data_IF_693711023116
#
_entry.id   IF_693711023116
#
_cell.length_a   1.000
_cell.length_b   1.000
_cell.length_c   1.000
_cell.angle_alpha   90.00
_cell.angle_beta   90.00
_cell.angle_gamma   90.00
#
_symmetry.space_group_name_H-M   'P 1'
#
loop_
_entity.id
_entity.type
_entity.pdbx_description
1 polymer ?
#
# COMPACT_ATOMS: atom_id res chain seq x y z
N UNK A 1 11.15 65.12 37.55
CA UNK A 1 10.67 64.98 38.13
C UNK A 1 9.28 63.87 37.72
N UNK A 2 9.38 62.91 38.65
CA UNK A 2 8.53 62.59 39.92
C UNK A 2 7.33 61.64 39.54
N UNK A 3 6.83 61.06 39.61
CA UNK A 3 6.98 59.73 40.77
C UNK A 3 5.61 58.93 40.62
N UNK A 4 6.22 57.55 41.50
CA UNK A 4 5.57 56.46 41.46
C UNK A 4 4.49 56.87 42.68
N UNK A 5 3.69 55.83 43.05
CA UNK A 5 3.63 55.10 44.17
C UNK A 5 3.40 53.35 43.49
N UNK A 6 4.13 52.20 44.05
CA UNK A 6 4.58 51.85 45.48
C UNK A 6 3.50 51.10 46.62
N UNK A 7 3.84 49.86 46.84
CA UNK A 7 3.93 49.25 48.13
C UNK A 7 3.58 47.54 48.02
N UNK A 8 4.04 46.70 48.50
CA UNK A 8 5.59 46.04 49.21
C UNK A 8 5.32 45.22 49.37
N UNK A 9 6.55 44.22 49.23
CA UNK A 9 7.18 43.75 49.90
C UNK A 9 7.18 42.37 50.84
N UNK A 10 8.23 41.49 50.80
CA UNK A 10 8.99 41.47 52.27
C UNK A 10 10.17 39.72 51.22
N UNK A 11 11.26 40.16 51.45
CA UNK A 11 12.64 39.34 51.12
C UNK A 11 12.70 38.54 52.23
N UNK A 12 13.52 37.35 53.01
CA UNK A 12 15.68 37.87 52.62
C UNK A 12 15.98 36.60 52.81
N UNK A 13 16.25 36.26 51.66
CA UNK A 13 18.12 35.73 51.49
C UNK A 13 18.94 34.83 52.82
N UNK A 14 19.83 33.87 51.90
CA UNK A 14 21.31 33.65 52.29
C UNK A 14 21.66 32.70 53.20
N UNK A 15 23.41 32.04 53.22
CA UNK A 15 23.53 30.74 52.87
C UNK A 15 24.26 30.09 53.85
N UNK A 16 25.13 29.19 53.30
CA UNK A 16 26.84 28.96 53.62
C UNK A 16 26.94 27.24 53.26
N UNK A 17 28.29 27.58 52.53
CA UNK A 17 29.36 26.07 52.63
C UNK A 17 29.73 25.53 53.35
N UNK A 18 29.94 24.38 53.65
CA UNK A 18 31.74 23.67 54.38
C UNK A 18 31.87 22.40 54.00
N UNK A 19 33.15 21.91 53.24
CA UNK A 19 33.29 20.02 53.19
C UNK A 19 33.86 20.07 54.80
N UNK A 20 34.48 19.13 55.20
CA UNK A 20 35.05 18.56 55.82
C UNK A 20 35.51 16.89 55.99
N UNK A 21 36.69 16.35 55.72
CA UNK A 21 37.25 15.15 56.26
C UNK A 21 37.22 14.63 57.49
N UNK A 22 36.85 13.80 58.13
CA UNK A 22 38.28 12.54 58.20
C UNK A 22 37.74 11.15 59.24
N UNK A 23 37.76 10.37 58.99
CA UNK A 23 38.43 9.11 58.98
C UNK A 23 38.28 8.15 60.31
N UNK A 24 38.17 6.98 60.41
CA UNK A 24 38.48 5.77 60.94
C UNK A 24 38.17 5.57 62.11
N UNK A 25 37.43 4.35 62.68
CA UNK A 25 37.78 3.39 63.83
C UNK A 25 37.59 1.76 63.32
N UNK A 26 39.01 1.19 63.39
CA UNK A 26 38.64 -0.17 63.92
C UNK A 26 39.19 -0.43 64.92
N UNK A 27 38.88 -1.45 65.42
CA UNK A 27 39.33 -2.56 66.50
C UNK A 27 38.50 -4.16 66.26
N UNK A 28 39.05 -5.00 66.32
CA UNK A 28 38.57 -6.48 66.15
C UNK A 28 37.87 -6.87 67.93
N UNK A 29 37.53 -7.96 67.91
CA UNK A 29 37.60 -9.68 68.41
C UNK A 29 36.71 -10.48 68.46
N UNK A 30 37.09 -11.92 68.28
CA UNK A 30 36.52 -12.80 68.37
C UNK A 30 35.55 -13.39 68.44
N UNK A 31 34.82 -14.80 67.64
CA UNK A 31 35.56 -15.51 67.61
C UNK A 31 33.84 -16.95 66.63
N UNK A 32 34.86 -17.85 66.47
CA UNK A 32 34.51 -19.27 66.15
C UNK A 32 33.98 -19.77 64.49
N UNK A 33 34.76 -20.14 63.48
CA UNK A 33 33.88 -21.12 62.88
C UNK A 33 33.27 -22.49 62.80
N UNK A 34 32.65 -22.75 61.72
CA UNK A 34 32.98 -24.39 60.94
C UNK A 34 33.49 -24.10 60.21
N UNK A 35 34.37 -25.07 59.24
CA UNK A 35 34.52 -25.09 57.95
C UNK A 35 33.52 -25.80 57.59
N UNK A 36 33.07 -25.39 56.25
CA UNK A 36 32.01 -26.17 55.20
C UNK A 36 32.84 -26.08 53.63
N UNK A 37 33.31 -26.98 53.43
CA UNK A 37 33.54 -26.25 51.73
C UNK A 37 32.68 -25.63 50.62
N UNK A 38 33.15 -24.61 50.25
CA UNK A 38 32.55 -23.91 49.21
C UNK A 38 32.20 -24.71 47.60
N UNK A 39 31.71 -25.65 47.50
CA UNK A 39 31.66 -26.02 45.79
C UNK A 39 30.88 -25.36 45.74
N UNK A 40 31.40 -24.73 44.27
CA UNK A 40 31.16 -23.69 43.57
C UNK A 40 29.78 -24.50 42.47
N UNK A 41 28.72 -23.94 42.42
CA UNK A 41 28.12 -24.49 41.91
C UNK A 41 27.71 -23.60 41.11
N UNK A 42 28.63 -23.39 39.59
CA UNK A 42 27.70 -22.30 39.15
C UNK A 42 26.04 -22.65 38.19
N UNK A 43 25.63 -22.11 39.35
CA UNK A 43 23.90 -22.15 38.35
C UNK A 43 24.50 -21.75 37.04
N UNK A 44 24.26 -22.57 35.96
CA UNK A 44 23.96 -22.11 34.64
C UNK A 44 22.36 -21.60 34.23
N UNK A 45 22.11 -20.22 34.99
CA UNK A 45 20.63 -20.15 34.40
C UNK A 45 21.03 -19.91 32.68
N UNK A 46 20.30 -21.40 32.19
CA UNK A 46 19.91 -21.45 30.99
C UNK A 46 19.97 -20.17 29.86
N UNK A 47 20.55 -20.16 29.05
CA UNK A 47 20.92 -20.05 27.89
C UNK A 47 19.55 -20.40 26.57
N UNK A 48 18.68 -21.98 27.38
CA UNK A 48 17.87 -22.55 26.74
C UNK A 48 16.25 -22.15 27.70
N UNK A 49 16.50 -21.30 28.47
CA UNK A 49 15.09 -21.23 29.16
C UNK A 49 14.49 -19.69 28.19
N UNK A 50 15.22 -18.69 28.19
CA UNK A 50 15.19 -17.74 27.52
C UNK A 50 14.75 -17.94 26.02
N UNK A 51 15.23 -18.82 25.31
CA UNK A 51 15.16 -19.45 24.03
C UNK A 51 14.02 -20.19 23.85
N UNK A 52 13.21 -21.25 25.12
CA UNK A 52 12.32 -21.73 24.82
C UNK A 52 10.99 -20.76 25.44
N UNK A 53 11.20 -19.27 26.05
CA UNK A 53 10.20 -18.63 26.37
C UNK A 53 9.96 -17.60 25.13
N UNK A 54 10.90 -17.38 24.27
CA UNK A 54 10.86 -17.05 23.18
C UNK A 54 9.76 -17.92 22.45
N UNK A 55 10.25 -18.93 21.60
CA UNK A 55 9.48 -20.04 21.08
C UNK A 55 8.43 -20.28 21.49
N UNK A 56 8.07 -20.35 22.91
CA UNK A 56 6.19 -19.93 23.11
C UNK A 56 5.84 -18.67 23.13
N UNK A 57 6.58 -17.78 23.31
CA UNK A 57 5.75 -16.55 22.87
C UNK A 57 5.43 -15.87 21.52
N UNK A 58 6.43 -17.00 20.69
CA UNK A 58 6.29 -16.98 19.28
C UNK A 58 5.12 -17.96 18.78
N UNK A 59 5.24 -19.00 19.15
CA UNK A 59 4.05 -19.76 18.82
C UNK A 59 2.65 -19.49 19.61
N UNK A 60 2.78 -18.65 20.58
CA UNK A 60 1.55 -17.85 21.15
C UNK A 60 1.27 -16.63 19.69
N UNK A 61 1.97 -16.04 19.53
CA UNK A 61 1.91 -14.85 18.92
C UNK A 61 0.91 -15.99 17.37
N UNK A 62 1.76 -16.55 16.86
CA UNK A 62 1.36 -17.58 15.58
C UNK A 62 -0.30 -18.26 15.95
N UNK A 63 0.23 -18.76 17.07
CA UNK A 63 -1.44 -19.37 17.64
C UNK A 63 -2.91 -18.14 17.30
N UNK A 64 -2.38 -17.31 18.07
CA UNK A 64 -3.56 -15.89 18.02
C UNK A 64 -3.27 -15.10 16.53
N UNK A 65 -2.56 -15.44 16.19
CA UNK A 65 -3.06 -14.79 14.49
C UNK A 65 -4.04 -16.26 13.41
N UNK A 66 -3.15 -17.45 14.08
CA UNK A 66 -4.76 -18.48 13.60
C UNK A 66 -6.16 -18.11 14.26
N UNK A 67 -5.84 -18.26 15.24
CA UNK A 67 -7.38 -17.54 15.87
C UNK A 67 -7.98 -16.41 15.23
N UNK A 68 -7.25 -15.30 15.08
CA UNK A 68 -8.07 -14.18 14.69
C UNK A 68 -8.19 -14.15 13.27
N UNK A 69 -7.24 -14.75 12.45
CA UNK A 69 -7.93 -15.26 10.70
C UNK A 69 -9.23 -16.08 10.84
N UNK A 70 -9.26 -17.10 11.50
CA UNK A 70 -10.70 -18.15 11.47
C UNK A 70 -11.50 -17.38 12.09
N UNK A 71 -11.39 -16.38 13.16
CA UNK A 71 -12.83 -15.99 13.47
C UNK A 71 -13.17 -14.75 13.21
N UNK A 72 -12.28 -13.89 12.41
CA UNK A 72 -12.40 -13.07 11.44
C UNK A 72 -13.51 -13.82 9.81
N UNK A 73 -12.69 -14.85 9.15
CA UNK A 73 -13.46 -15.34 7.98
C UNK A 73 -14.75 -16.16 8.49
N UNK A 74 -14.93 -16.71 9.91
CA UNK A 74 -16.28 -17.11 10.49
C UNK A 74 -17.40 -16.32 10.92
N UNK A 75 -16.79 -14.69 10.76
CA UNK A 75 -17.71 -13.76 10.69
C UNK A 75 -18.66 -13.49 9.91
N UNK A 76 -17.47 -13.58 8.95
CA UNK A 76 -17.56 -12.40 7.36
C UNK A 76 -18.16 -13.47 6.51
N UNK A 77 -17.56 -14.53 5.81
CA UNK A 77 -17.73 -15.84 5.46
C UNK A 77 -19.28 -15.83 4.79
N UNK A 78 -20.13 -16.42 5.94
CA UNK A 78 -21.73 -16.52 6.21
C UNK A 78 -22.45 -15.46 5.69
N UNK A 79 -22.08 -14.48 6.10
CA UNK A 79 -22.58 -13.12 5.56
C UNK A 79 -22.84 -12.50 4.18
N UNK A 80 -21.32 -12.49 3.87
CA UNK A 80 -20.41 -12.69 2.48
C UNK A 80 -21.20 -13.58 1.60
N UNK A 81 -21.46 -15.04 1.72
CA UNK A 81 -22.12 -15.68 0.80
C UNK A 81 -23.14 -16.10 0.78
N UNK A 82 -24.06 -15.41 2.07
CA UNK A 82 -25.68 -15.00 1.59
C UNK A 82 -25.93 -13.91 0.35
N UNK A 83 -25.79 -12.97 0.60
CA UNK A 83 -24.95 -11.81 -0.46
C UNK A 83 -24.93 -11.77 -1.68
N UNK A 84 -23.70 -13.09 -2.25
CA UNK A 84 -23.47 -13.18 -3.74
C UNK A 84 -24.36 -14.23 -3.63
N UNK A 85 -25.23 -15.10 -3.27
CA UNK A 85 -26.13 -15.75 -3.36
C UNK A 85 -27.47 -15.04 -3.70
N UNK A 86 -28.03 -14.15 -2.97
CA UNK A 86 -28.77 -13.60 -3.09
C UNK A 86 -28.48 -12.36 -4.54
N UNK A 87 -27.84 -12.14 -4.86
CA UNK A 87 -27.24 -11.13 -6.17
C UNK A 87 -27.13 -12.19 -7.14
N UNK A 88 -27.06 -13.86 -7.56
CA UNK A 88 -26.63 -14.68 -8.16
C UNK A 88 -28.45 -14.88 -8.80
N UNK A 89 -29.19 -14.90 -7.88
CA UNK A 89 -30.55 -15.48 -7.76
C UNK A 89 -30.92 -14.00 -8.40
N UNK A 90 -30.64 -12.55 -7.98
CA UNK A 90 -31.03 -11.79 -8.83
C UNK A 90 -30.49 -11.54 -10.41
N UNK A 91 -29.91 -11.97 -10.48
CA UNK A 91 -28.93 -12.15 -12.05
C UNK A 91 -29.50 -13.17 -12.79
N UNK A 92 -29.97 -14.36 -12.26
CA UNK A 92 -30.77 -15.37 -12.90
C UNK A 92 -32.04 -14.81 -13.29
N UNK A 93 -32.90 -14.11 -12.26
CA UNK A 93 -34.18 -13.45 -12.78
C UNK A 93 -33.89 -12.64 -13.76
N UNK A 94 -32.72 -11.67 -13.74
CA UNK A 94 -32.75 -10.79 -14.69
C UNK A 94 -32.65 -11.77 -16.43
N UNK A 95 -31.96 -12.86 -16.16
CA UNK A 95 -31.88 -13.65 -17.49
C UNK A 95 -33.14 -14.38 -18.10
N UNK A 96 -34.02 -14.89 -17.09
CA UNK A 96 -35.12 -15.55 -17.18
C UNK A 96 -36.20 -13.85 -17.74
N UNK A 97 -36.01 -12.99 -17.30
CA UNK A 97 -36.74 -11.55 -17.78
C UNK A 97 -36.38 -11.09 -19.30
N UNK A 98 -34.72 -11.10 -19.52
CA UNK A 98 -34.41 -11.16 -20.60
C UNK A 98 -34.85 -11.65 -21.73
N UNK A 99 -35.48 -11.40 -22.93
CA UNK A 99 -35.42 -12.06 -23.92
C UNK A 99 -33.92 -12.18 -24.64
N UNK A 100 -33.28 -13.20 -24.21
CA UNK A 100 -31.62 -13.37 -24.80
C UNK A 100 -31.47 -12.92 -26.07
N UNK A 101 -32.31 -12.97 -27.04
CA UNK A 101 -32.26 -12.65 -28.19
C UNK A 101 -32.67 -11.38 -28.71
N UNK A 102 -32.91 -10.07 -27.86
CA UNK A 102 -33.30 -8.99 -28.18
C UNK A 102 -32.34 -7.93 -28.01
N UNK A 103 -31.13 -8.12 -27.44
CA UNK A 103 -30.10 -7.58 -26.96
C UNK A 103 -28.50 -8.37 -26.63
N UNK A 104 -27.52 -8.41 -27.54
CA UNK A 104 -26.72 -9.63 -27.46
C UNK A 104 -25.75 -8.62 -26.72
N UNK A 105 -25.91 -7.75 -26.28
CA UNK A 105 -24.90 -6.70 -25.94
C UNK A 105 -25.16 -6.59 -23.98
N UNK A 106 -26.18 -6.59 -24.00
CA UNK A 106 -26.66 -6.87 -22.85
C UNK A 106 -27.17 -8.36 -22.01
N UNK A 107 -27.05 -9.33 -22.83
CA UNK A 107 -27.28 -10.65 -22.35
C UNK A 107 -25.73 -10.60 -22.02
N UNK A 108 -24.86 -10.61 -22.67
CA UNK A 108 -23.40 -10.64 -22.52
C UNK A 108 -22.62 -10.00 -21.45
N UNK A 109 -22.96 -9.10 -21.13
CA UNK A 109 -22.63 -8.41 -19.88
C UNK A 109 -23.66 -8.97 -18.41
N UNK A 110 -24.76 -9.71 -18.83
CA UNK A 110 -25.50 -10.30 -17.53
C UNK A 110 -24.28 -11.59 -17.50
N UNK A 111 -24.32 -12.50 -18.28
CA UNK A 111 -23.42 -14.06 -18.58
C UNK A 111 -22.69 -13.21 -17.27
N UNK A 112 -21.83 -12.40 -17.95
CA UNK A 112 -20.03 -12.22 -17.72
C UNK A 112 -20.39 -11.46 -16.05
N UNK A 113 -21.29 -11.48 -15.66
CA UNK A 113 -22.08 -10.87 -13.74
C UNK A 113 -21.90 -11.87 -13.24
N UNK A 114 -22.77 -13.07 -14.14
CA UNK A 114 -23.25 -14.12 -13.23
C UNK A 114 -22.04 -15.12 -13.44
N UNK A 115 -21.33 -15.14 -14.30
CA UNK A 115 -20.06 -15.51 -14.19
C UNK A 115 -19.14 -15.21 -12.84
N UNK A 116 -19.25 -14.11 -12.50
CA UNK A 116 -18.37 -13.14 -11.70
C UNK A 116 -19.05 -13.62 -10.45
N UNK A 117 -20.10 -14.04 -10.23
CA UNK A 117 -21.06 -14.13 -8.62
C UNK A 117 -20.54 -15.93 -8.76
N UNK A 118 -20.60 -16.27 -9.48
CA UNK A 118 -20.20 -17.86 -9.34
C UNK A 118 -18.75 -18.22 -8.97
N UNK A 119 -17.52 -17.46 -9.32
CA UNK A 119 -16.65 -17.76 -8.95
C UNK A 119 -16.60 -16.91 -7.69
N UNK A 120 -17.46 -15.87 -7.38
CA UNK A 120 -16.92 -15.32 -5.96
C UNK A 120 -17.76 -16.21 -4.63
N UNK A 121 -18.98 -16.99 -5.33
CA UNK A 121 -19.72 -18.00 -4.22
C UNK A 121 -18.26 -19.08 -4.14
N UNK A 122 -17.56 -19.84 -5.09
CA UNK A 122 -16.85 -20.61 -5.09
C UNK A 122 -15.91 -20.14 -3.90
N UNK A 123 -15.21 -19.19 -3.99
CA UNK A 123 -13.65 -18.48 -3.43
C UNK A 123 -14.49 -18.52 -2.22
N UNK A 124 -15.60 -18.14 -1.70
CA UNK A 124 -16.26 -17.69 -0.61
C UNK A 124 -16.46 -19.34 0.53
N UNK A 125 -16.81 -20.39 -0.55
CA UNK A 125 -17.13 -22.00 -0.22
C UNK A 125 -15.35 -22.51 -0.13
N UNK A 126 -14.60 -21.74 -0.88
CA UNK A 126 -13.13 -22.37 -0.33
C UNK A 126 -12.78 -21.66 0.87
N UNK A 127 -12.74 -20.64 1.06
CA UNK A 127 -12.19 -19.61 2.06
C UNK A 127 -13.17 -20.78 3.65
N UNK A 128 -14.44 -21.01 3.01
CA UNK A 128 -15.06 -21.68 4.88
C UNK A 128 -14.71 -23.07 4.99
N UNK A 129 -14.16 -23.67 4.01
CA UNK A 129 -13.43 -25.04 3.94
C UNK A 129 -12.01 -24.64 4.92
N UNK A 130 -11.06 -24.20 4.10
CA UNK A 130 -9.96 -23.72 5.01
C UNK A 130 -9.94 -22.90 5.97
N UNK A 131 -10.92 -21.86 6.78
CA UNK A 131 -11.38 -21.92 7.71
C UNK A 131 -11.37 -22.72 8.99
N UNK A 132 -12.28 -23.88 8.18
CA UNK A 132 -12.62 -24.80 9.29
C UNK A 132 -11.22 -25.99 9.31
N UNK A 133 -10.73 -26.37 8.59
CA UNK A 133 -9.62 -26.65 8.31
C UNK A 133 -8.23 -26.14 9.29
N UNK A 134 -8.05 -24.91 9.22
CA UNK A 134 -7.29 -24.45 9.86
C UNK A 134 -7.91 -24.38 11.46
N UNK A 135 -9.08 -24.12 11.88
CA UNK A 135 -9.39 -24.43 12.85
C UNK A 135 -9.31 -25.96 13.58
N UNK A 136 -9.92 -26.66 12.99
CA UNK A 136 -9.68 -28.45 13.68
C UNK A 136 -7.90 -28.80 13.44
N UNK A 137 -7.24 -28.23 12.74
CA UNK A 137 -5.61 -28.24 12.96
C UNK A 137 -5.22 -27.76 14.28
N UNK A 138 -5.83 -26.56 14.63
CA UNK A 138 -5.54 -26.06 15.76
C UNK A 138 -5.96 -26.72 17.47
N UNK A 139 -7.19 -26.86 17.14
CA UNK A 139 -7.47 -27.65 17.99
C UNK A 139 -7.01 -28.94 17.99
N UNK A 140 -6.44 -29.96 17.52
CA UNK A 140 -5.36 -31.19 17.30
C UNK A 140 -4.39 -30.44 18.04
N UNK A 141 -3.47 -29.34 17.73
CA UNK A 141 -2.50 -29.20 18.03
C UNK A 141 -2.40 -28.74 19.72
N UNK A 142 -3.76 -28.33 19.92
CA UNK A 142 -3.77 -28.16 21.22
C UNK A 142 -3.72 -29.49 22.10
N UNK A 143 -4.33 -30.53 21.35
CA UNK A 143 -4.97 -31.93 22.60
C UNK A 143 -3.19 -32.93 22.14
N UNK A 144 -2.91 -32.82 21.35
CA UNK A 144 -1.67 -33.42 21.30
C UNK A 144 -0.36 -32.53 21.09
N UNK A 145 0.68 -32.59 22.39
CA UNK A 145 1.09 -31.00 22.90
C UNK A 145 2.48 -31.23 21.70
N UNK A 146 2.07 -30.50 20.85
CA UNK A 146 3.68 -30.02 19.62
C UNK A 146 4.23 -30.91 18.62
N UNK A 147 3.13 -31.44 17.79
CA UNK A 147 3.18 -31.63 15.90
C UNK A 147 3.60 -30.26 15.80
N UNK A 148 4.90 -29.91 15.92
CA UNK A 148 5.24 -28.80 14.66
C UNK A 148 4.85 -28.73 13.35
N UNK A 149 5.09 -30.40 12.84
CA UNK A 149 4.38 -29.89 11.75
C UNK A 149 3.14 -29.81 10.99
N UNK A 150 1.69 -30.62 11.80
CA UNK A 150 0.68 -29.63 11.82
C UNK A 150 0.71 -28.38 12.45
N UNK A 151 1.35 -28.18 13.36
CA UNK A 151 1.11 -26.11 13.65
C UNK A 151 1.19 -25.62 12.43
N UNK A 152 2.69 -26.47 11.30
CA UNK A 152 3.18 -25.20 10.32
C UNK A 152 1.99 -25.54 8.90
N UNK A 153 1.26 -26.48 8.84
CA UNK A 153 0.12 -26.48 8.27
C UNK A 153 -0.66 -25.68 8.20
N UNK A 154 -1.71 -25.88 10.14
CA UNK A 154 -2.61 -25.01 10.50
C UNK A 154 -1.99 -23.30 9.73
N UNK A 155 -0.67 -22.98 9.97
CA UNK A 155 -0.39 -21.69 9.84
C UNK A 155 -0.29 -21.28 8.28
N UNK A 156 0.06 -22.12 7.62
CA UNK A 156 0.00 -22.23 5.75
C UNK A 156 -1.57 -22.02 5.28
N UNK A 157 -2.49 -23.02 5.94
CA UNK A 157 -3.74 -22.86 5.90
C UNK A 157 -4.41 -21.26 5.96
N UNK A 158 -3.92 -21.14 7.37
CA UNK A 158 -4.82 -19.48 8.21
C UNK A 158 -3.93 -18.31 7.10
N UNK A 159 -2.60 -18.89 6.31
CA UNK A 159 -2.05 -17.36 5.70
C UNK A 159 -2.81 -17.49 4.37
N UNK A 160 -3.38 -18.23 3.91
CA UNK A 160 -4.26 -18.99 2.53
C UNK A 160 -5.44 -17.84 2.85
N UNK A 161 -6.03 -18.78 3.88
CA UNK A 161 -7.33 -17.96 4.39
C UNK A 161 -7.14 -16.14 4.61
N UNK A 162 -6.44 -15.98 4.76
CA UNK A 162 -6.06 -14.49 5.20
C UNK A 162 -6.00 -13.60 3.78
N UNK A 163 -5.38 -14.79 2.57
CA UNK A 163 -5.02 -14.04 1.43
C UNK A 163 -6.79 -14.01 1.19
N UNK A 164 -7.11 -14.93 0.86
CA UNK A 164 -8.67 -14.63 0.21
C UNK A 164 -9.50 -14.22 0.53
N UNK A 165 -9.52 -14.06 2.04
CA UNK A 165 -10.39 -12.95 2.97
C UNK A 165 -10.12 -11.17 2.33
N UNK A 166 -8.95 -10.84 2.05
CA UNK A 166 -8.05 -9.78 2.17
C UNK A 166 -8.89 -9.49 0.75
N UNK A 167 -8.51 -10.13 -0.21
CA UNK A 167 -8.80 -10.25 -1.47
C UNK A 167 -10.30 -10.03 -1.82
N UNK A 168 -10.99 -10.60 -1.09
CA UNK A 168 -12.99 -10.94 -1.29
C UNK A 168 -12.91 -9.30 -0.43
N UNK A 169 -12.61 -8.96 0.56
CA UNK A 169 -13.07 -7.96 1.14
C UNK A 169 -12.49 -6.51 0.16
N UNK A 170 -11.09 -6.35 -0.48
CA UNK A 170 -10.73 -5.58 -1.48
C UNK A 170 -11.79 -5.70 -3.14
N UNK A 171 -11.97 -6.65 -3.45
CA UNK A 171 -13.16 -6.67 -4.29
C UNK A 171 -14.70 -6.29 -3.72
N UNK A 172 -14.79 -6.26 -2.71
CA UNK A 172 -16.18 -5.41 -2.14
C UNK A 172 -16.10 -4.09 -1.79
N UNK A 173 -15.11 -3.34 -1.14
CA UNK A 173 -14.85 -1.69 -1.53
C UNK A 173 -14.47 -1.66 -2.56
N UNK A 174 -13.91 -2.12 -3.81
CA UNK A 174 -14.03 -1.70 -5.36
C UNK A 174 -14.93 -1.69 -6.11
N UNK A 175 -16.18 -0.81 -5.92
CA UNK A 175 -17.59 -0.42 -6.58
C UNK A 175 -17.25 0.46 -7.50
N UNK A 176 -16.39 1.57 -7.41
CA UNK A 176 -15.93 2.22 -8.46
C UNK A 176 -16.17 2.01 -10.11
N UNK A 177 -16.67 2.38 -10.82
CA UNK A 177 -17.19 2.63 -12.04
C UNK A 177 -16.13 2.08 -12.87
N UNK A 178 -14.83 2.87 -12.73
CA UNK A 178 -13.29 2.31 -13.08
C UNK A 178 -12.53 1.23 -12.23
N UNK A 179 -12.54 0.94 -11.43
CA UNK A 179 -11.63 0.11 -10.30
C UNK A 179 -11.40 -1.24 -11.02
N UNK A 180 -12.21 -1.89 -12.04
CA UNK A 180 -11.75 -2.96 -12.11
C UNK A 180 -10.58 -2.70 -13.13
N UNK A 181 -10.65 -1.65 -14.02
CA UNK A 181 -9.41 -1.38 -15.03
C UNK A 181 -7.84 -1.80 -14.54
N UNK A 182 -7.04 -1.74 -15.98
CA UNK A 182 -5.85 -1.43 -15.23
C UNK A 182 -5.10 -0.05 -15.48
N UNK A 183 -4.52 0.19 -14.63
CA UNK A 183 -3.63 1.93 -14.03
C UNK A 183 -2.70 1.79 -14.89
N UNK A 184 -2.69 3.49 -15.09
CA UNK A 184 -1.17 4.37 -15.10
C UNK A 184 -1.49 4.93 -14.76
N UNK A 185 -0.08 5.23 -13.47
CA UNK A 185 0.72 6.17 -12.55
C UNK A 185 1.35 6.72 -13.20
N UNK A 186 1.39 8.07 -12.96
CA UNK A 186 2.07 9.09 -13.56
C UNK A 186 3.34 9.66 -12.41
N UNK A 187 4.22 9.48 -12.17
CA UNK A 187 4.89 10.23 -11.32
C UNK A 187 5.77 11.24 -11.76
N UNK A 188 5.81 12.36 -11.13
CA UNK A 188 6.43 14.03 -11.21
C UNK A 188 6.85 14.47 -9.98
N UNK A 189 8.03 14.66 -10.24
CA UNK A 189 9.00 15.39 -9.08
C UNK A 189 8.21 17.30 -8.83
N UNK A 190 7.90 17.26 -7.81
CA UNK A 190 6.88 18.32 -7.32
C UNK A 190 7.59 19.81 -7.60
N UNK A 191 9.08 19.92 -7.38
CA UNK A 191 9.61 21.47 -7.93
C UNK A 191 11.27 20.54 -8.75
N UNK A 192 11.77 21.12 -9.31
CA UNK A 192 13.10 21.07 -10.19
C UNK A 192 14.26 21.27 -8.35
N UNK A 193 14.78 19.74 -8.78
CA UNK A 193 15.90 20.04 -7.34
C UNK A 193 16.16 18.59 -7.29
N UNK A 194 17.50 18.12 -6.90
CA UNK A 194 18.05 16.64 -6.82
C UNK A 194 17.21 15.77 -5.78
N UNK A 195 16.87 16.58 -4.50
CA UNK A 195 16.24 15.91 -3.36
C UNK A 195 14.68 15.47 -4.08
N UNK A 196 14.14 16.06 -4.65
CA UNK A 196 12.69 16.09 -5.14
C UNK A 196 12.64 15.07 -6.32
N UNK A 197 13.50 15.05 -7.58
CA UNK A 197 14.00 13.75 -8.16
C UNK A 197 14.51 12.81 -8.26
N UNK A 198 15.44 12.76 -6.88
CA UNK A 198 15.61 11.50 -5.87
C UNK A 198 14.30 10.79 -5.66
N UNK A 199 12.91 11.60 -4.67
CA UNK A 199 12.48 11.01 -4.54
C UNK A 199 11.53 10.64 -5.12
N UNK A 200 11.09 11.25 -6.25
CA UNK A 200 10.52 10.62 -7.75
C UNK A 200 11.33 9.22 -7.70
N UNK A 201 12.18 8.92 -7.83
CA UNK A 201 12.72 7.90 -8.04
C UNK A 201 12.84 6.77 -7.51
N UNK A 202 12.59 6.98 -5.85
CA UNK A 202 11.96 6.28 -5.03
C UNK A 202 10.78 5.58 -4.85
N UNK A 203 10.03 6.78 -5.27
CA UNK A 203 8.50 6.11 -5.39
C UNK A 203 7.97 5.54 -6.52
N UNK A 204 9.03 5.62 -8.10
CA UNK A 204 9.06 4.80 -9.08
C UNK A 204 9.37 3.55 -8.60
N UNK A 205 10.61 2.78 -7.54
CA UNK A 205 10.90 1.89 -7.21
C UNK A 205 9.86 0.81 -6.42
N UNK A 206 9.22 1.94 -5.67
CA UNK A 206 8.10 1.50 -4.61
C UNK A 206 6.90 1.07 -5.51
N UNK A 207 6.61 1.58 -6.86
CA UNK A 207 5.39 1.14 -7.37
C UNK A 207 5.95 -0.09 -7.93
N UNK A 208 7.10 -0.20 -8.75
CA UNK A 208 7.54 -1.37 -9.20
C UNK A 208 7.78 -2.62 -8.22
N UNK A 209 7.94 -2.30 -7.10
CA UNK A 209 8.14 -3.52 -6.19
C UNK A 209 7.19 -3.82 -5.38
N UNK A 210 6.16 -3.25 -5.27
CA UNK A 210 4.95 -2.96 -5.16
C UNK A 210 4.23 -4.50 -5.87
N UNK A 211 4.03 -4.20 -7.10
CA UNK A 211 3.41 -5.05 -8.50
C UNK A 211 3.91 -6.16 -8.64
N UNK A 212 5.39 -6.03 -8.58
CA UNK A 212 6.40 -7.73 -8.23
C UNK A 212 5.87 -8.60 -7.37
N UNK A 213 5.30 -7.78 -5.70
CA UNK A 213 4.89 -8.54 -4.54
C UNK A 213 3.74 -9.06 -5.16
N UNK A 214 2.98 -8.66 -5.87
CA UNK A 214 1.48 -9.00 -6.35
C UNK A 214 1.68 -10.00 -7.04
N UNK A 215 2.77 -10.29 -8.03
CA UNK A 215 2.50 -11.17 -8.80
C UNK A 215 2.33 -10.92 -10.19
N UNK A 216 2.47 -9.26 -10.28
CA UNK A 216 2.21 -8.90 -11.54
C UNK A 216 3.53 -8.15 -12.50
N UNK A 217 3.59 -7.59 -13.48
CA UNK A 217 4.47 -6.55 -14.14
C UNK A 217 3.85 -5.51 -14.24
N UNK A 218 4.28 -4.03 -13.93
CA UNK A 218 4.22 -2.96 -14.28
C UNK A 218 5.18 -2.48 -15.25
N UNK A 219 4.70 -2.45 -16.33
CA UNK A 219 4.87 -1.97 -17.65
C UNK A 219 5.75 -0.41 -17.31
N UNK A 220 7.01 -0.25 -17.31
CA UNK A 220 7.75 1.07 -17.33
C UNK A 220 7.38 1.92 -18.94
N UNK A 221 6.58 2.89 -19.21
CA UNK A 221 6.60 2.96 -20.14
C UNK A 221 7.27 4.75 -20.81
N UNK A 222 7.21 5.33 -19.85
CA UNK A 222 7.88 6.76 -20.25
C UNK A 222 8.61 7.03 -18.61
N UNK A 223 10.29 7.39 -19.02
CA UNK A 223 11.49 7.84 -17.80
C UNK A 223 12.40 8.96 -18.74
N UNK A 224 11.82 9.97 -17.81
CA UNK A 224 13.00 10.72 -17.86
C UNK A 224 14.12 11.35 -17.03
N UNK A 225 15.24 11.03 -17.27
CA UNK A 225 16.01 11.37 -16.51
C UNK A 225 16.40 12.60 -15.66
N UNK A 226 17.05 12.96 -14.70
CA UNK A 226 17.27 14.32 -14.66
C UNK A 226 18.98 14.59 -14.73
N UNK A 227 19.26 15.73 -14.69
CA UNK A 227 20.53 16.19 -15.36
C UNK A 227 21.41 15.75 -13.85
N UNK A 228 20.73 16.39 -12.69
CA UNK A 228 21.71 16.00 -11.60
C UNK A 228 21.51 15.05 -10.44
N UNK A 229 20.70 13.75 -11.07
CA UNK A 229 20.33 12.31 -10.55
C UNK A 229 18.94 12.21 -10.33
N UNK A 230 18.35 10.98 -10.18
CA UNK A 230 17.11 11.11 -10.17
C UNK A 230 16.35 11.18 -11.39
N UNK A 231 14.81 11.10 -11.68
CA UNK A 231 14.03 11.60 -12.09
C UNK A 231 13.38 12.39 -12.44
N UNK A 232 12.97 13.31 -13.16
CA UNK A 232 12.14 13.98 -13.42
C UNK A 232 10.14 13.65 -13.47
N UNK A 233 10.38 12.91 -14.41
CA UNK A 233 8.93 11.97 -14.21
C UNK A 233 9.17 10.67 -14.95
N UNK A 234 8.57 9.91 -13.93
CA UNK A 234 8.08 8.64 -15.29
C UNK A 234 6.54 7.97 -14.99
N UNK A 235 6.49 7.34 -16.11
CA UNK A 235 4.75 6.34 -16.74
C UNK A 235 4.96 4.83 -16.12
N UNK A 236 4.31 4.95 -15.67
CA UNK A 236 3.65 2.98 -15.64
C UNK A 236 2.71 2.75 -15.96
N UNK A 237 2.20 1.43 -16.78
CA UNK A 237 1.40 0.99 -17.04
C UNK A 237 0.94 -0.36 -16.39
N UNK A 238 -0.03 -0.74 -15.39
CA UNK A 238 -0.38 -1.79 -14.88
C UNK A 238 -1.67 -2.60 -15.41
N UNK A 239 -1.03 -3.51 -16.22
CA UNK A 239 -2.27 -4.37 -17.39
C UNK A 239 -2.44 -5.75 -16.49
N UNK A 240 -3.35 -5.23 -15.59
CA UNK A 240 -4.27 -6.40 -14.75
C UNK A 240 -5.41 -5.72 -13.64
N UNK A 241 -6.28 -7.15 -13.38
CA UNK A 241 -7.75 -6.30 -13.12
C UNK A 241 -7.71 -6.03 -11.49
N UNK A 242 -8.49 -4.84 -11.67
CA UNK A 242 -8.49 -4.18 -10.51
C UNK A 242 -7.06 -2.50 -10.30
N UNK A 243 -6.50 -3.19 -10.67
CA UNK A 243 -4.91 -1.92 -10.82
C UNK A 243 -5.51 -0.64 -10.26
N UNK A 244 -6.54 -0.36 -11.00
CA UNK A 244 -6.95 1.35 -11.09
C UNK A 244 -7.66 1.34 -9.32
N UNK A 245 -8.54 0.53 -9.28
CA UNK A 245 -9.21 0.46 -7.71
C UNK A 245 -7.92 0.49 -6.89
N UNK A 246 -7.11 0.02 -6.43
CA UNK A 246 -5.87 -0.43 -5.53
C UNK A 246 -5.49 0.94 -5.68
N UNK A 247 -5.27 2.08 -6.91
CA UNK A 247 -4.11 2.39 -6.59
C UNK A 247 -4.33 4.19 -6.78
N UNK A 248 -6.67 3.91 -6.70
CA UNK A 248 -6.63 4.93 -6.98
C UNK A 248 -6.73 6.47 -5.88
N UNK A 249 -6.59 5.79 -4.41
CA UNK A 249 -6.26 6.08 -3.07
C UNK A 249 -4.91 6.72 -3.42
N UNK A 250 -3.83 6.36 -4.03
CA UNK A 250 -2.14 6.95 -3.90
C UNK A 250 -2.31 8.20 -4.56
N UNK A 251 -3.53 8.86 -5.14
CA UNK A 251 -3.42 10.21 -6.47
C UNK A 251 -3.17 11.07 -5.42
N UNK A 252 -2.07 11.90 -5.72
CA UNK A 252 -2.29 13.38 -4.96
C UNK A 252 -0.65 13.70 -4.34
N UNK A 253 -0.21 14.33 -3.80
CA UNK A 253 1.25 15.04 -3.44
C UNK A 253 1.76 14.08 -1.98
N UNK A 254 2.51 13.44 -2.28
CA UNK A 254 3.70 12.72 -1.58
C UNK A 254 4.75 13.22 -0.88
N UNK A 255 4.63 13.67 0.41
CA UNK A 255 5.82 14.29 1.06
C UNK A 255 6.69 13.77 2.14
N UNK A 256 7.83 13.43 1.60
CA UNK A 256 9.08 12.97 2.43
C UNK A 256 9.78 13.83 3.72
N UNK A 257 9.27 14.04 4.55
CA UNK A 257 10.35 14.93 5.23
C UNK A 257 11.84 14.26 5.89
N UNK A 258 12.70 14.88 5.69
CA UNK A 258 14.11 14.33 5.88
C UNK A 258 14.92 15.01 6.72
N UNK A 259 14.99 14.24 7.94
CA UNK A 259 15.79 15.10 9.07
C UNK A 259 17.63 14.72 8.31
N UNK A 260 18.14 15.59 8.38
CA UNK A 260 19.65 16.11 8.22
C UNK A 260 20.35 15.73 9.81
N UNK A 261 21.00 15.04 9.87
CA UNK A 261 21.96 14.98 11.16
C UNK A 261 22.21 16.09 11.72
N UNK A 262 22.27 16.60 12.88
CA UNK A 262 22.57 18.22 13.39
C UNK A 262 21.67 19.13 12.69
N UNK A 263 20.70 19.34 11.84
CA UNK A 263 19.82 20.52 11.49
C UNK A 263 18.83 20.56 12.32
N UNK A 264 18.33 21.37 12.81
CA UNK A 264 16.96 21.99 13.56
C UNK A 264 16.01 21.95 12.32
N UNK A 265 16.27 22.52 11.24
CA UNK A 265 15.28 22.06 9.88
C UNK A 265 15.24 21.18 9.13
N UNK A 266 13.57 20.98 9.04
CA UNK A 266 13.21 19.49 8.23
C UNK A 266 13.08 20.03 6.73
N UNK A 267 14.09 19.03 5.83
CA UNK A 267 13.73 19.25 4.63
C UNK A 267 12.73 18.81 3.94
N UNK A 268 11.54 19.41 3.28
CA UNK A 268 9.92 18.29 2.86
C UNK A 268 10.85 18.39 1.44
N UNK A 269 10.40 17.49 0.80
CA UNK A 269 10.45 17.22 -0.64
C UNK A 269 9.17 16.22 -0.96
N UNK A 270 9.17 16.79 -2.17
CA UNK A 270 7.67 16.41 -2.73
C UNK A 270 7.73 15.77 -4.24
N UNK A 271 6.55 14.81 -4.72
CA UNK A 271 6.36 14.44 -5.64
C UNK A 271 4.79 14.36 -5.79
N UNK A 272 3.96 14.91 -7.12
CA UNK A 272 2.69 14.31 -7.22
C UNK A 272 3.14 12.99 -8.37
N UNK A 273 1.91 12.25 -7.98
CA UNK A 273 1.06 11.15 -8.71
C UNK A 273 0.48 11.07 -8.36
N UNK A 274 -0.03 11.08 -9.94
CA UNK A 274 -1.01 10.84 -10.66
C UNK A 274 -1.59 9.41 -11.28
N UNK A 275 -2.90 9.27 -10.90
CA UNK A 275 -3.26 7.93 -11.30
C UNK A 275 -4.58 7.71 -12.30
N UNK A 276 -4.67 7.39 -13.00
CA UNK A 276 -5.63 6.64 -14.34
C UNK A 276 -6.17 6.14 -14.89
N UNK A 277 -7.27 5.69 -14.94
CA UNK A 277 -7.62 4.06 -15.61
C UNK A 277 -7.34 3.88 -16.76
N UNK A 278 -6.28 2.47 -16.79
CA UNK A 278 -5.98 2.35 -18.34
C UNK A 278 -6.70 1.19 -19.04
N UNK A 279 -7.95 1.64 -19.87
CA UNK A 279 -8.79 0.84 -20.95
C UNK A 279 -7.76 -0.24 -21.98
N UNK A 280 -8.03 -1.52 -21.60
CA UNK A 280 -7.31 -2.18 -22.20
C UNK A 280 -8.34 -3.20 -23.04
N UNK A 281 -9.84 -2.08 -23.37
CA UNK A 281 -10.38 -2.85 -24.35
C UNK A 281 -11.19 -1.75 -25.01
N UNK A 282 -12.21 -2.04 -26.37
CA UNK A 282 -12.51 -0.83 -27.58
C UNK A 282 -13.93 -0.87 -27.23
N UNK A 283 -14.37 -0.84 -25.78
CA UNK A 283 -15.40 -0.20 -25.29
C UNK A 283 -16.17 1.25 -24.76
N UNK A 284 -15.10 2.34 -25.41
CA UNK A 284 -15.90 3.29 -24.47
C UNK A 284 -15.96 4.15 -25.80
N UNK A 285 -16.74 4.58 -26.30
CA UNK A 285 -17.59 6.10 -27.00
C UNK A 285 -16.95 6.95 -26.53
N UNK A 286 -15.78 7.24 -25.93
CA UNK A 286 -15.87 8.92 -25.54
C UNK A 286 -14.88 9.51 -26.53
N UNK A 287 -15.50 10.04 -27.56
CA UNK A 287 -15.07 10.98 -28.74
C UNK A 287 -14.70 12.54 -28.25
N UNK A 288 -13.73 12.91 -28.31
CA UNK A 288 -13.08 14.14 -27.78
C UNK A 288 -12.97 14.94 -29.61
N UNK A 289 -13.51 16.32 -29.62
CA UNK A 289 -13.36 16.78 -31.22
C UNK A 289 -11.51 17.45 -31.22
N UNK A 290 -11.54 16.97 -32.29
CA UNK A 290 -10.41 17.54 -32.36
C UNK A 290 -9.96 19.20 -32.22
N UNK A 291 -11.06 20.00 -32.82
CA UNK A 291 -10.89 20.91 -32.82
C UNK A 291 -10.70 21.53 -31.35
N UNK A 292 -11.02 20.95 -30.04
CA UNK A 292 -10.76 21.20 -29.05
C UNK A 292 -9.24 20.75 -28.47
N UNK A 293 -8.77 19.80 -29.65
CA UNK A 293 -7.23 19.64 -28.89
C UNK A 293 -6.20 20.31 -29.49
N UNK A 294 -5.07 20.74 -28.50
CA UNK A 294 -3.89 21.40 -28.85
C UNK A 294 -3.12 20.07 -29.13
N UNK A 295 -2.38 20.12 -30.52
CA UNK A 295 -1.16 18.71 -30.07
C UNK A 295 0.34 19.78 -30.58
N UNK A 296 0.83 19.47 -29.73
CA UNK A 296 2.62 19.83 -29.52
C UNK A 296 3.16 18.91 -29.28
N UNK A 297 4.50 18.99 -30.15
CA UNK A 297 5.66 18.21 -30.36
C UNK A 297 7.34 18.45 -30.39
N UNK A 298 7.47 17.53 -29.52
CA UNK A 298 9.26 18.16 -28.85
C UNK A 298 9.87 16.80 -29.29
N UNK A 299 11.07 17.41 -30.04
CA UNK A 299 12.11 16.38 -30.02
C UNK A 299 12.46 15.72 -28.40
N UNK A 300 12.49 14.31 -28.55
CA UNK A 300 13.20 13.95 -27.25
C UNK A 300 14.41 14.41 -27.25
N UNK A 301 15.32 14.61 -26.18
CA UNK A 301 16.67 14.99 -26.28
C UNK A 301 17.30 13.58 -25.18
N UNK A 302 18.06 12.90 -26.03
CA UNK A 302 18.86 12.10 -25.27
C UNK A 302 20.41 12.63 -24.64
N UNK A 303 20.80 12.46 -23.69
CA UNK A 303 21.90 12.74 -23.04
C UNK A 303 23.49 12.73 -23.80
N UNK A 304 23.15 12.05 -24.72
CA UNK A 304 24.07 12.07 -25.78
C UNK A 304 24.38 12.91 -26.72
N UNK A 305 24.34 14.31 -27.43
CA UNK A 305 23.83 14.89 -28.17
C UNK A 305 23.33 14.12 -29.80
N UNK A 306 23.00 13.25 -29.60
CA UNK A 306 22.02 12.44 -31.13
C UNK A 306 21.21 12.65 -30.77
N UNK A 307 20.41 13.58 -31.64
CA UNK A 307 18.53 13.69 -31.84
C UNK A 307 18.14 12.19 -32.42
N UNK A 308 17.63 11.41 -31.43
CA UNK A 308 16.64 10.78 -32.15
C UNK A 308 15.38 11.06 -32.39
N UNK A 309 14.92 10.63 -33.87
CA UNK A 309 13.21 11.17 -33.84
C UNK A 309 12.14 10.44 -32.98
N UNK A 310 12.65 10.55 -31.49
CA UNK A 310 11.32 10.14 -30.45
C UNK A 310 11.25 11.72 -30.49
N UNK A 311 9.82 11.54 -30.90
CA UNK A 311 8.62 12.75 -30.67
C UNK A 311 8.16 12.39 -29.61
N UNK A 312 8.25 13.68 -28.53
CA UNK A 312 7.05 13.67 -27.46
C UNK A 312 6.12 14.34 -27.86
N UNK A 313 5.07 13.93 -27.65
CA UNK A 313 3.72 14.07 -28.06
C UNK A 313 2.71 14.47 -26.25
N UNK A 314 2.80 16.30 -26.98
CA UNK A 314 1.71 16.68 -25.80
C UNK A 314 0.35 17.30 -26.12
N UNK A 315 -0.46 16.54 -25.69
CA UNK A 315 -1.70 16.97 -25.64
C UNK A 315 -2.62 17.70 -24.94
N UNK A 316 -3.05 18.89 -25.09
CA UNK A 316 -3.58 19.69 -24.10
C UNK A 316 -5.16 19.89 -24.36
N UNK A 317 -6.16 19.90 -23.78
CA UNK A 317 -7.87 19.89 -23.66
C UNK A 317 -8.36 21.42 -23.94
N UNK A 318 -8.74 22.20 -24.70
CA UNK A 318 -8.90 23.08 -24.60
C UNK A 318 -9.93 23.64 -23.58
N UNK A 319 -11.11 23.09 -23.27
CA UNK A 319 -12.20 23.53 -22.47
C UNK A 319 -11.40 23.15 -21.24
N UNK A 320 -10.92 22.94 -20.65
CA UNK A 320 -10.41 21.94 -19.25
C UNK A 320 -9.16 22.20 -19.00
N UNK A 321 -8.27 23.10 -19.98
CA UNK A 321 -6.80 23.38 -19.79
C UNK A 321 -5.68 22.32 -19.52
N UNK A 322 -6.24 20.90 -18.94
CA UNK A 322 -5.98 19.90 -18.79
C UNK A 322 -4.81 19.20 -20.00
N UNK A 323 -3.58 19.08 -19.99
CA UNK A 323 -2.52 18.29 -20.67
C UNK A 323 -1.99 17.19 -19.89
N UNK A 324 -1.51 16.18 -21.09
CA UNK A 324 -1.17 15.21 -21.11
C UNK A 324 0.17 14.97 -21.88
N UNK A 325 1.19 14.36 -21.38
CA UNK A 325 2.40 13.97 -22.42
C UNK A 325 3.07 12.56 -22.53
N UNK A 326 2.93 12.20 -23.70
CA UNK A 326 3.59 10.68 -23.77
C UNK A 326 4.63 10.27 -24.74
N UNK A 327 5.90 9.88 -24.50
CA UNK A 327 6.85 9.65 -25.34
C UNK A 327 7.64 8.30 -25.63
N UNK A 328 6.51 7.47 -24.75
CA UNK A 328 7.15 6.58 -24.69
C UNK A 328 7.47 5.10 -25.84
N UNK A 329 6.56 5.59 -27.20
CA UNK A 329 7.17 4.57 -28.36
C UNK A 329 7.65 5.72 -29.66
N UNK A 330 8.14 5.16 -30.38
CA UNK A 330 9.12 5.10 -31.60
C UNK A 330 7.92 6.07 -32.45
N UNK A 331 6.84 5.83 -32.40
CA UNK A 331 5.71 6.34 -33.69
C UNK A 331 5.19 7.69 -33.19
N UNK A 332 4.98 9.02 -33.99
CA UNK A 332 4.27 9.61 -33.84
C UNK A 332 3.00 9.50 -33.13
N UNK A 333 2.45 8.68 -34.25
CA UNK A 333 0.74 8.26 -33.83
C UNK A 333 0.62 7.42 -32.95
N UNK A 334 1.78 6.98 -32.62
CA UNK A 334 1.30 5.91 -31.33
C UNK A 334 1.42 6.77 -29.79
N UNK A 335 2.35 7.49 -29.66
CA UNK A 335 2.36 8.40 -28.54
C UNK A 335 1.10 9.29 -29.13
N UNK A 336 0.88 9.54 -30.15
CA UNK A 336 -0.43 10.42 -30.20
C UNK A 336 -1.37 9.26 -29.00
N UNK A 337 -2.48 8.53 -29.79
CA UNK A 337 -3.05 7.68 -29.56
C UNK A 337 -2.96 7.38 -27.92
N UNK A 338 -1.88 7.07 -27.38
CA UNK A 338 -1.92 6.66 -25.67
C UNK A 338 -1.72 7.98 -25.39
N UNK A 339 -0.99 8.96 -25.65
CA UNK A 339 -1.57 10.46 -25.34
C UNK A 339 -3.19 10.92 -24.69
N UNK A 340 -3.82 10.74 -25.91
CA UNK A 340 -5.31 11.03 -26.22
C UNK A 340 -5.70 9.82 -25.45
N UNK A 341 -5.58 8.75 -25.21
CA UNK A 341 -6.42 7.19 -24.55
C UNK A 341 -6.29 7.99 -23.04
N UNK A 342 -4.88 8.53 -22.50
CA UNK A 342 -4.69 9.04 -21.11
C UNK A 342 -5.47 10.18 -20.71
N UNK A 343 -5.91 11.03 -22.02
CA UNK A 343 -6.70 12.42 -21.48
C UNK A 343 -8.03 12.53 -21.43
N UNK A 344 -8.24 11.13 -22.20
CA UNK A 344 -9.69 10.79 -22.05
C UNK A 344 -9.86 9.91 -21.02
N UNK A 345 -9.17 9.23 -20.72
CA UNK A 345 -9.10 8.91 -18.79
C UNK A 345 -9.45 9.51 -17.98
N UNK A 346 -8.34 10.72 -17.64
CA UNK A 346 -8.44 11.92 -17.02
C UNK A 346 -9.36 12.58 -17.40
N UNK A 347 -10.13 12.83 -18.45
CA UNK A 347 -11.52 13.44 -18.31
C UNK A 347 -12.74 12.93 -18.12
N UNK A 348 -12.85 11.43 -18.05
CA UNK A 348 -13.56 10.27 -17.35
C UNK A 348 -13.79 10.27 -15.96
N UNK A 349 -12.61 10.54 -15.37
CA UNK A 349 -12.16 10.77 -13.94
C UNK A 349 -13.12 12.04 -13.48
N UNK A 350 -12.52 12.96 -14.13
CA UNK A 350 -13.04 14.17 -13.15
C UNK A 350 -15.15 14.29 -13.83
N UNK A 351 -14.87 14.18 -14.64
CA UNK A 351 -16.60 14.50 -14.87
C UNK A 351 -17.07 13.70 -13.84
N UNK A 352 -16.74 12.21 -13.44
CA UNK A 352 -17.32 11.60 -12.60
C UNK A 352 -17.16 12.29 -10.86
N UNK A 353 -16.18 12.54 -10.67
CA UNK A 353 -15.52 12.85 -9.70
C UNK A 353 -16.35 14.62 -9.64
N UNK A 354 -16.96 15.05 -10.46
CA UNK A 354 -18.05 16.28 -10.54
C UNK A 354 -19.17 16.16 -10.64
N UNK A 355 -19.95 14.73 -10.70
CA UNK A 355 -21.20 14.07 -10.81
C UNK A 355 -21.51 13.37 -9.23
N UNK A 356 -20.28 13.03 -8.69
CA UNK A 356 -20.48 12.77 -7.22
C UNK A 356 -20.40 13.51 -5.82
N UNK A 357 -19.94 15.30 -6.57
CA UNK A 357 -19.92 16.41 -5.77
C UNK A 357 -21.62 16.46 -5.82
#
# INVERSE_FOLDING_TARGET
MAAEPVFVSRATTIPSKFQSFTRNISDKSQAKLPLCSRVRAYQKHSMDDKNNVYKQLGLFSLKKNIEDTVLRAEMLAPTALEHEEARRIKQEEMIHECSLWEDPAKSNEILIKLAGSAKAIDALKDLKYKAEEAKLISQLVEMEAINYRLFKQAYTSSLDVRKLLDQYEMSRLLKGPYDKQGACVVIRAGSKGFNHEIWTEELLNMYVKWAEKLGYEGRLVEKHPSLHGGIESATIEFEFECAYGYLSGERGIHHKINSQNGSVHHEVTSACVDVVPLFLGTGFDFQIDDEELIVSCSPSLLRDGKSQTELTVCLQHIPTGISVQSSGERSHFANTMKAQNRLKAKLLVIAEEQKAL
#
